data_IF_039710565841
#
_entry.id   IF_039710565841
#
_cell.length_a   1.000
_cell.length_b   1.000
_cell.length_c   1.000
_cell.angle_alpha   90.00
_cell.angle_beta   90.00
_cell.angle_gamma   90.00
#
_symmetry.space_group_name_H-M   'P 1'
#
loop_
_entity.id
_entity.type
_entity.pdbx_description
1 polymer ?
#
# COMPACT_ATOMS: atom_id res chain seq x y z
N UNK A 1 24.22 -7.77 22.53
CA UNK A 1 22.91 -6.21 22.69
C UNK A 1 22.27 -7.30 21.26
N UNK A 2 20.61 -6.46 21.94
CA UNK A 2 19.69 -6.71 21.01
C UNK A 2 20.21 -5.65 19.87
N UNK A 3 20.04 -6.39 18.08
CA UNK A 3 19.74 -5.65 16.71
C UNK A 3 19.23 -4.54 17.05
N UNK A 4 17.88 -4.63 17.92
CA UNK A 4 16.91 -3.61 18.00
C UNK A 4 17.19 -2.11 18.47
N UNK A 5 17.90 -2.41 19.89
CA UNK A 5 18.27 -1.57 20.39
C UNK A 5 19.11 -0.46 19.45
N UNK A 6 19.74 -1.04 18.41
CA UNK A 6 21.32 -0.61 17.53
C UNK A 6 20.13 0.15 16.49
N UNK A 7 19.24 -0.71 15.94
CA UNK A 7 18.58 0.15 15.37
C UNK A 7 17.66 1.28 15.38
N UNK A 8 16.90 1.19 16.54
CA UNK A 8 16.06 2.43 17.25
C UNK A 8 17.13 3.72 17.05
N UNK A 9 18.13 3.88 17.27
CA UNK A 9 19.26 4.86 17.39
C UNK A 9 19.57 5.01 16.44
N UNK A 10 19.33 4.86 14.68
CA UNK A 10 19.91 4.98 13.52
C UNK A 10 18.64 5.76 12.97
N UNK A 11 18.82 7.11 13.05
CA UNK A 11 18.22 8.43 12.26
C UNK A 11 17.85 8.84 10.40
N UNK A 12 17.64 9.68 10.32
CA UNK A 12 17.14 9.85 9.14
C UNK A 12 17.57 11.53 8.92
N UNK A 13 19.17 11.59 8.46
CA UNK A 13 19.11 13.28 8.14
C UNK A 13 19.85 13.47 7.03
N UNK A 14 19.29 14.20 6.18
CA UNK A 14 19.71 14.89 4.47
C UNK A 14 19.61 13.79 4.00
N UNK A 15 19.03 12.66 4.15
CA UNK A 15 18.44 11.41 3.35
C UNK A 15 19.76 10.54 3.32
N UNK A 16 19.94 10.48 4.34
CA UNK A 16 21.51 9.88 5.02
C UNK A 16 20.89 9.25 6.18
N UNK A 17 21.13 7.78 6.46
CA UNK A 17 20.63 7.05 7.84
C UNK A 17 22.14 7.30 8.78
N UNK A 18 22.04 7.94 9.90
CA UNK A 18 23.30 8.21 10.67
C UNK A 18 23.15 8.06 11.92
N UNK A 19 23.92 7.38 12.38
CA UNK A 19 23.76 7.48 14.30
C UNK A 19 24.37 8.68 14.93
N UNK A 20 24.23 9.49 16.14
CA UNK A 20 24.76 10.31 16.93
C UNK A 20 25.69 10.00 17.81
N UNK A 21 26.68 10.70 18.17
CA UNK A 21 27.82 10.48 18.70
C UNK A 21 27.41 10.22 20.16
N UNK A 22 26.33 11.20 21.23
CA UNK A 22 25.62 10.39 22.29
C UNK A 22 25.48 8.79 22.52
N UNK A 23 24.55 8.32 21.29
CA UNK A 23 23.45 6.79 21.04
C UNK A 23 24.83 5.91 20.78
N UNK A 24 25.95 6.77 20.23
CA UNK A 24 27.33 5.94 19.62
C UNK A 24 28.65 5.79 20.61
N UNK A 25 28.48 6.74 21.25
CA UNK A 25 29.72 6.55 23.20
C UNK A 25 28.63 6.11 23.91
N UNK A 26 27.40 5.70 24.16
CA UNK A 26 26.47 5.01 24.87
C UNK A 26 26.60 3.57 24.78
N UNK A 27 27.01 3.33 23.56
CA UNK A 27 26.83 1.87 22.30
C UNK A 27 28.01 1.43 23.27
N UNK A 28 29.12 2.01 22.84
CA UNK A 28 30.44 2.14 22.76
C UNK A 28 31.03 1.82 24.41
N UNK A 29 30.01 2.18 25.49
CA UNK A 29 30.35 2.17 26.48
C UNK A 29 31.19 3.47 27.05
N UNK A 30 31.40 4.36 26.33
CA UNK A 30 32.46 5.80 26.36
C UNK A 30 31.45 6.70 26.53
N UNK A 31 32.17 7.79 27.50
CA UNK A 31 31.62 9.23 27.45
C UNK A 31 32.00 10.18 25.91
N UNK A 32 30.72 10.50 25.84
CA UNK A 32 30.35 11.52 24.52
C UNK A 32 31.64 12.37 24.01
N UNK A 33 32.25 13.09 25.40
CA UNK A 33 33.22 14.00 25.14
C UNK A 33 34.20 13.28 24.87
N UNK A 34 34.71 11.76 25.33
CA UNK A 34 35.94 11.56 24.28
C UNK A 34 36.00 10.57 23.08
N UNK A 35 34.54 10.42 23.04
CA UNK A 35 34.15 10.32 21.68
C UNK A 35 34.64 11.64 20.74
N UNK A 36 34.55 12.06 20.70
CA UNK A 36 34.48 13.44 20.14
C UNK A 36 35.81 14.04 20.02
N UNK A 37 36.71 14.07 21.15
CA UNK A 37 38.08 13.85 20.87
C UNK A 37 39.25 13.06 20.56
N UNK A 38 38.82 12.04 20.48
CA UNK A 38 39.17 10.58 19.61
C UNK A 38 39.05 10.85 17.60
N UNK A 39 37.60 11.53 17.84
CA UNK A 39 37.08 11.93 16.21
C UNK A 39 38.40 13.38 15.66
N UNK A 40 37.78 14.19 16.81
CA UNK A 40 38.85 15.50 16.06
C UNK A 40 40.69 15.30 16.48
N UNK A 41 40.72 14.86 16.95
CA UNK A 41 42.59 14.12 16.77
C UNK A 41 42.67 13.33 15.10
N UNK A 42 41.15 12.73 14.89
CA UNK A 42 41.67 11.69 13.47
C UNK A 42 40.86 12.53 12.79
N UNK A 43 40.79 13.85 12.29
CA UNK A 43 39.86 14.32 11.19
C UNK A 43 39.67 13.76 9.67
N UNK A 44 41.72 13.63 9.75
CA UNK A 44 41.46 13.35 8.54
C UNK A 44 41.23 11.98 7.74
N UNK A 45 40.42 10.83 8.79
CA UNK A 45 39.55 10.00 8.40
C UNK A 45 37.94 9.76 8.26
N UNK A 46 37.86 11.29 8.93
CA UNK A 46 36.25 11.39 8.64
C UNK A 46 35.80 12.70 7.48
N UNK A 47 35.95 12.81 6.25
CA UNK A 47 35.30 13.40 5.42
C UNK A 47 34.24 13.54 5.31
N UNK A 48 33.33 14.26 4.78
CA UNK A 48 32.21 15.38 5.37
C UNK A 48 30.64 14.55 5.06
N UNK A 49 31.03 13.06 4.03
CA UNK A 49 30.07 12.03 3.61
C UNK A 49 30.21 11.03 4.80
N UNK A 50 31.38 11.38 5.63
CA UNK A 50 31.16 9.93 6.81
C UNK A 50 30.95 10.50 7.65
N UNK A 51 31.13 11.92 7.95
CA UNK A 51 30.50 12.92 9.60
C UNK A 51 30.19 14.05 9.32
N UNK A 52 29.40 14.78 9.85
CA UNK A 52 29.50 16.28 9.85
C UNK A 52 28.54 16.75 11.02
N UNK A 53 28.71 17.78 11.52
CA UNK A 53 27.79 18.52 13.15
C UNK A 53 26.18 18.83 11.90
N UNK A 54 25.53 18.77 13.24
CA UNK A 54 23.96 18.85 12.83
C UNK A 54 24.13 20.49 13.26
N UNK A 55 22.91 20.66 11.94
CA UNK A 55 22.61 22.12 12.38
C UNK A 55 21.45 22.53 13.55
N UNK A 56 21.41 23.48 14.26
CA UNK A 56 20.37 23.80 15.29
C UNK A 56 18.99 23.08 14.48
N UNK A 57 18.12 23.40 13.58
CA UNK A 57 16.99 23.39 12.95
C UNK A 57 17.28 21.71 12.84
N UNK A 58 18.25 20.83 12.49
CA UNK A 58 17.98 19.72 12.09
C UNK A 58 17.93 18.62 13.27
N UNK A 59 18.88 18.95 14.40
CA UNK A 59 19.11 18.75 15.82
C UNK A 59 17.38 18.98 16.50
N UNK A 60 16.80 20.01 16.50
CA UNK A 60 15.46 20.23 16.69
C UNK A 60 14.27 19.68 16.36
N UNK A 61 14.18 19.69 15.03
CA UNK A 61 13.20 18.56 14.14
C UNK A 61 13.64 17.40 14.67
N UNK A 62 14.63 16.32 14.84
CA UNK A 62 15.27 15.09 15.78
C UNK A 62 14.43 14.81 16.59
N UNK A 63 14.83 16.59 17.64
CA UNK A 63 14.12 16.02 18.85
C UNK A 63 13.06 15.72 18.78
N UNK A 64 12.06 16.84 18.06
CA UNK A 64 10.64 16.79 18.09
C UNK A 64 10.26 15.08 17.61
N UNK A 65 10.37 14.64 17.10
CA UNK A 65 10.45 12.96 16.73
C UNK A 65 10.86 12.10 17.65
N UNK A 66 12.14 12.01 18.60
CA UNK A 66 12.60 11.23 19.42
C UNK A 66 11.66 11.83 20.55
N UNK A 67 10.44 10.78 21.24
CA UNK A 67 9.89 11.04 22.39
C UNK A 67 10.96 11.18 23.71
N UNK A 68 11.89 11.65 23.54
CA UNK A 68 13.13 11.80 24.36
C UNK A 68 12.83 13.22 25.80
N UNK A 69 12.13 12.47 26.83
CA UNK A 69 11.87 13.97 27.91
C UNK A 69 13.30 14.66 28.02
N UNK A 70 12.17 15.95 27.65
CA UNK A 70 12.67 17.07 27.89
C UNK A 70 14.27 17.42 29.46
N UNK A 71 14.92 16.62 28.99
CA UNK A 71 16.24 16.72 30.19
C UNK A 71 16.72 18.59 29.60
N UNK A 72 16.37 18.81 31.18
CA UNK A 72 16.50 20.60 31.15
C UNK A 72 18.11 21.21 31.68
N UNK A 73 18.46 21.05 29.67
CA UNK A 73 19.94 21.12 29.86
C UNK A 73 20.33 21.05 28.31
N UNK A 74 20.15 22.26 27.70
CA UNK A 74 20.13 22.46 25.97
C UNK A 74 21.59 21.89 25.83
N UNK A 75 21.71 21.31 24.79
CA UNK A 75 22.74 20.66 24.24
C UNK A 75 24.14 21.59 23.88
N UNK A 76 25.18 22.08 24.64
CA UNK A 76 26.13 23.31 24.54
C UNK A 76 26.89 22.82 23.32
N UNK A 77 26.79 21.78 23.19
CA UNK A 77 27.35 21.67 21.21
C UNK A 77 26.77 20.56 20.69
N UNK A 78 26.71 20.93 19.27
CA UNK A 78 25.74 20.54 18.28
C UNK A 78 25.99 18.69 18.02
N UNK A 79 25.59 17.94 18.41
CA UNK A 79 25.88 16.65 18.28
C UNK A 79 26.42 16.36 16.36
N UNK A 80 27.74 15.62 16.74
CA UNK A 80 28.17 14.90 15.33
C UNK A 80 27.38 13.74 14.59
N UNK A 81 26.49 13.38 13.65
CA UNK A 81 26.09 12.22 12.88
C UNK A 81 26.95 11.46 12.31
N UNK A 82 27.27 10.62 12.17
CA UNK A 82 27.85 9.82 11.62
C UNK A 82 27.09 8.84 10.89
N UNK A 83 27.53 8.40 9.28
CA UNK A 83 27.04 7.51 8.45
C UNK A 83 27.64 5.80 8.54
N UNK A 84 27.16 5.41 8.03
CA UNK A 84 27.71 3.98 7.88
C UNK A 84 29.42 3.81 7.84
N UNK A 85 29.80 4.48 7.14
CA UNK A 85 30.84 4.52 6.59
C UNK A 85 31.76 5.31 7.88
N UNK A 86 31.08 6.64 8.19
CA UNK A 86 31.78 7.02 9.28
C UNK A 86 31.98 6.34 10.51
N UNK A 87 31.22 5.21 10.94
CA UNK A 87 30.88 4.79 11.91
C UNK A 87 31.83 3.16 11.70
N UNK A 88 32.34 2.61 10.35
CA UNK A 88 33.00 2.01 10.01
C UNK A 88 34.16 2.68 10.13
N UNK A 89 34.90 4.05 10.45
CA UNK A 89 36.10 4.56 10.36
C UNK A 89 35.97 4.87 12.16
N UNK A 90 35.16 5.03 12.71
CA UNK A 90 35.34 4.89 14.44
C UNK A 90 35.81 3.39 14.94
N UNK A 91 35.79 1.86 14.09
CA UNK A 91 36.86 1.50 14.46
C UNK A 91 38.12 0.98 14.44
N UNK A 92 38.56 2.59 13.38
CA UNK A 92 39.83 2.54 13.42
C UNK A 92 40.59 3.51 14.83
N UNK A 93 39.33 4.28 15.35
CA UNK A 93 40.27 5.00 16.29
C UNK A 93 39.37 4.75 17.61
N UNK A 94 38.75 3.50 18.26
CA UNK A 94 38.50 2.94 19.06
C UNK A 94 38.47 1.54 18.59
N UNK A 95 40.03 1.01 19.55
CA UNK A 95 40.25 -0.36 19.40
C UNK A 95 40.04 -1.55 20.52
N UNK A 96 39.07 -0.85 21.68
CA UNK A 96 38.69 -2.04 22.52
C UNK A 96 38.05 -3.32 22.28
N UNK A 97 38.65 -4.43 22.46
CA UNK A 97 37.85 -5.53 22.18
C UNK A 97 36.59 -5.49 21.99
N UNK A 98 35.31 -4.99 23.02
CA UNK A 98 34.38 -4.29 23.67
C UNK A 98 33.93 -3.42 22.16
N UNK A 99 34.73 -2.52 21.76
CA UNK A 99 34.30 -1.27 20.73
C UNK A 99 33.73 -1.97 19.19
N UNK A 100 34.92 -2.79 19.27
CA UNK A 100 35.04 -3.82 17.82
C UNK A 100 34.10 -4.72 17.81
N UNK A 101 33.25 -5.45 18.92
CA UNK A 101 32.29 -5.86 18.54
C UNK A 101 31.26 -5.05 18.62
N UNK A 102 31.03 -3.60 18.95
CA UNK A 102 29.55 -3.24 19.36
C UNK A 102 29.95 -2.47 17.98
N UNK A 103 31.14 -2.03 17.65
CA UNK A 103 30.98 -1.68 15.99
C UNK A 103 30.77 -3.03 14.60
N UNK A 104 30.64 -3.86 14.89
CA UNK A 104 30.54 -5.25 13.87
C UNK A 104 29.09 -5.22 14.55
N UNK A 105 28.51 -5.32 15.57
CA UNK A 105 26.76 -5.05 15.84
C UNK A 105 26.22 -3.78 14.66
N UNK A 106 26.50 -2.88 15.15
CA UNK A 106 26.50 -2.17 14.45
C UNK A 106 26.04 -1.50 12.94
N UNK A 107 27.57 -1.96 12.02
CA UNK A 107 27.45 -2.78 10.91
C UNK A 107 26.67 -3.81 10.40
N UNK A 108 25.92 -4.61 11.38
CA UNK A 108 25.14 -5.56 10.59
C UNK A 108 23.29 -4.61 10.81
N UNK A 109 23.11 -4.29 11.80
CA UNK A 109 22.06 -2.89 12.34
C UNK A 109 21.75 -1.90 10.35
N UNK A 110 22.78 -1.48 10.07
CA UNK A 110 22.53 -0.74 9.03
C UNK A 110 22.50 -1.33 7.73
N UNK A 111 23.16 -2.68 7.57
CA UNK A 111 22.89 -3.64 6.70
C UNK A 111 21.53 -4.16 6.69
N UNK A 112 20.77 -4.49 7.74
CA UNK A 112 19.52 -4.62 7.84
C UNK A 112 18.44 -3.85 7.71
N UNK A 113 19.07 -2.87 7.84
CA UNK A 113 18.23 -1.61 7.59
C UNK A 113 18.15 -1.06 6.43
N UNK A 114 19.09 -1.16 5.44
CA UNK A 114 19.36 -0.70 4.11
C UNK A 114 19.13 -2.30 3.26
N UNK A 115 18.86 -3.59 3.91
CA UNK A 115 17.97 -4.06 3.13
C UNK A 115 16.30 -4.00 2.91
N UNK A 116 15.96 -4.21 3.73
CA UNK A 116 14.41 -3.52 4.85
C UNK A 116 13.89 -2.43 3.88
N UNK A 117 14.88 -0.88 3.45
CA UNK A 117 14.61 0.05 2.69
C UNK A 117 14.45 -0.33 1.28
N UNK A 118 15.07 -1.57 0.76
CA UNK A 118 15.17 -1.98 -0.35
C UNK A 118 14.32 -2.96 -0.81
N UNK A 119 13.61 -3.47 0.06
CA UNK A 119 12.56 -4.66 -0.05
C UNK A 119 11.33 -3.72 0.42
N UNK A 120 11.16 -2.20 0.65
CA UNK A 120 10.41 -1.76 0.89
C UNK A 120 9.76 -1.17 -1.01
N UNK A 121 10.87 -0.56 -1.66
CA UNK A 121 10.78 -0.33 -2.58
C UNK A 121 10.36 -1.10 -3.29
N UNK A 122 10.33 -2.76 -3.68
CA UNK A 122 10.05 -3.89 -4.67
C UNK A 122 8.16 -3.71 -4.02
N UNK A 123 7.72 -3.54 -2.82
CA UNK A 123 6.63 -3.53 -2.33
C UNK A 123 5.76 -2.73 -3.10
N UNK A 124 6.51 -1.80 -2.58
CA UNK A 124 5.82 0.14 -3.57
C UNK A 124 5.31 -0.57 -4.70
N UNK A 125 6.51 -0.67 -5.75
CA UNK A 125 6.33 -0.72 -6.97
C UNK A 125 4.72 -2.07 -7.49
N UNK A 126 4.88 -3.20 -6.58
CA UNK A 126 3.83 -4.12 -6.25
C UNK A 126 2.55 -3.83 -6.08
N UNK A 127 2.37 -2.65 -5.04
CA UNK A 127 1.46 -2.14 -5.09
C UNK A 127 0.90 -0.96 -6.50
N UNK A 128 1.66 -0.69 -6.78
CA UNK A 128 1.60 0.07 -7.79
C UNK A 128 0.77 -0.60 -9.29
N UNK A 129 1.34 -1.50 -9.55
CA UNK A 129 0.97 -2.55 -10.41
C UNK A 129 0.01 -3.18 -10.54
N UNK A 130 -0.39 -3.38 -9.18
CA UNK A 130 -1.73 -4.07 -8.49
C UNK A 130 -2.80 -2.97 -8.77
N UNK A 131 -2.83 -1.65 -8.14
CA UNK A 131 -3.48 -0.67 -8.76
C UNK A 131 -3.73 -0.21 -10.19
N UNK A 132 -2.44 -0.25 -11.03
CA UNK A 132 -2.88 -0.41 -12.39
C UNK A 132 -3.53 -1.80 -12.69
N UNK A 133 -3.93 -2.45 -12.62
CA UNK A 133 -4.65 -4.18 -12.84
C UNK A 133 -6.06 -4.18 -12.46
N UNK A 134 -6.02 -3.70 -10.90
CA UNK A 134 -7.43 -2.69 -10.90
C UNK A 134 -8.20 -2.05 -11.22
N UNK A 135 -7.57 -1.08 -11.84
CA UNK A 135 -8.25 -0.12 -12.97
C UNK A 135 -8.69 -0.44 -14.40
N UNK A 136 -7.57 -1.43 -14.92
CA UNK A 136 -7.85 -1.82 -16.01
C UNK A 136 -9.33 -3.09 -15.90
N UNK A 137 -9.29 -3.18 -14.65
CA UNK A 137 -10.46 -4.35 -14.82
C UNK A 137 -11.51 -3.75 -14.46
N UNK A 138 -11.70 -2.30 -13.94
CA UNK A 138 -12.70 -1.27 -13.48
C UNK A 138 -13.06 -1.17 -15.12
N UNK A 139 -12.56 -0.52 -15.63
CA UNK A 139 -12.76 -0.18 -17.11
C UNK A 139 -13.29 -1.44 -17.96
N UNK A 140 -12.76 -2.44 -17.94
CA UNK A 140 -13.38 -3.91 -18.81
C UNK A 140 -14.65 -4.15 -18.13
N UNK A 141 -15.07 -4.00 -16.71
CA UNK A 141 -16.01 -4.59 -16.46
C UNK A 141 -17.74 -3.37 -16.02
N UNK A 142 -16.80 -2.29 -16.88
CA UNK A 142 -17.93 -1.47 -17.33
C UNK A 142 -18.52 -1.50 -18.29
N UNK A 143 -17.33 -2.05 -19.60
CA UNK A 143 -17.54 -2.51 -21.18
C UNK A 143 -18.98 -3.68 -20.63
N UNK A 144 -18.31 -4.81 -19.89
CA UNK A 144 -19.26 -5.94 -20.09
C UNK A 144 -20.64 -5.50 -19.28
N UNK A 145 -20.86 -4.44 -18.52
CA UNK A 145 -21.91 -3.94 -18.19
C UNK A 145 -22.80 -3.36 -19.19
N UNK A 146 -22.22 -2.45 -19.98
CA UNK A 146 -22.89 -1.94 -20.96
C UNK A 146 -23.71 -2.96 -21.93
N UNK A 147 -22.48 -4.13 -22.18
CA UNK A 147 -22.85 -5.09 -23.24
C UNK A 147 -24.47 -6.17 -22.69
N UNK A 148 -23.90 -6.25 -21.45
CA UNK A 148 -25.08 -7.30 -20.79
C UNK A 148 -26.79 -6.45 -20.75
N UNK A 149 -26.61 -4.92 -20.59
CA UNK A 149 -27.47 -3.68 -20.56
C UNK A 149 -28.14 -3.96 -22.36
N UNK A 150 -27.12 -3.83 -22.70
CA UNK A 150 -27.80 -4.08 -24.64
C UNK A 150 -28.22 -5.01 -24.80
N UNK A 151 -27.80 -6.13 -24.53
CA UNK A 151 -28.15 -7.47 -24.64
C UNK A 151 -29.90 -7.88 -24.02
N UNK A 152 -29.66 -7.21 -22.47
CA UNK A 152 -30.58 -7.13 -21.99
C UNK A 152 -31.89 -6.34 -22.45
N UNK A 153 -31.81 -5.52 -23.26
CA UNK A 153 -32.80 -4.55 -23.98
C UNK A 153 -33.58 -5.04 -25.57
N UNK A 154 -32.22 -6.03 -26.02
CA UNK A 154 -32.88 -6.82 -27.16
C UNK A 154 -33.94 -7.88 -26.75
N UNK A 155 -33.40 -8.69 -25.88
CA UNK A 155 -34.09 -9.82 -25.35
C UNK A 155 -35.50 -9.69 -25.00
N UNK A 156 -35.59 -8.45 -24.28
CA UNK A 156 -37.20 -7.86 -24.19
C UNK A 156 -37.73 -7.29 -25.07
N UNK A 157 -37.39 -6.62 -25.92
CA UNK A 157 -38.13 -6.56 -27.36
C UNK A 157 -38.45 -7.94 -28.18
N UNK A 158 -37.22 -8.97 -28.72
CA UNK A 158 -37.90 -10.27 -28.62
C UNK A 158 -39.06 -11.29 -27.90
N UNK A 159 -39.18 -10.73 -26.61
CA UNK A 159 -40.25 -11.69 -26.11
C UNK A 159 -41.00 -10.82 -26.54
N UNK A 160 -41.29 -9.39 -26.41
CA UNK A 160 -42.96 -8.60 -26.45
C UNK A 160 -43.19 -8.94 -27.92
N UNK A 161 -42.50 -8.98 -29.23
CA UNK A 161 -42.57 -9.69 -30.65
C UNK A 161 -43.30 -11.14 -30.13
N UNK A 162 -42.83 -11.95 -29.69
CA UNK A 162 -43.29 -13.16 -29.50
C UNK A 162 -44.37 -13.19 -28.88
N UNK A 163 -44.52 -12.93 -27.34
CA UNK A 163 -45.90 -12.27 -26.71
C UNK A 163 -47.13 -11.59 -28.04
N UNK A 164 -46.84 -10.30 -28.81
CA UNK A 164 -47.71 -9.93 -29.90
C UNK A 164 -48.11 -11.28 -30.66
N UNK A 165 -46.75 -11.69 -31.73
CA UNK A 165 -47.61 -12.91 -32.32
C UNK A 165 -48.40 -14.46 -32.24
N UNK A 166 -47.83 -14.49 -30.89
CA UNK A 166 -48.89 -15.24 -30.27
C UNK A 166 -50.72 -15.07 -29.54
N UNK A 167 -50.29 -13.72 -29.19
CA UNK A 167 -51.83 -13.21 -29.11
C UNK A 167 -52.21 -13.00 -30.48
N UNK A 168 -52.17 -12.65 -31.33
CA UNK A 168 -52.15 -12.61 -32.76
C UNK A 168 -53.07 -14.03 -32.95
N UNK A 169 -52.22 -15.12 -33.23
CA UNK A 169 -52.12 -16.52 -33.20
C UNK A 169 -53.69 -16.90 -32.28
N UNK A 170 -53.86 -16.48 -31.26
CA UNK A 170 -54.79 -17.12 -30.73
C UNK A 170 -55.88 -16.10 -30.85
N UNK A 171 -55.94 -15.12 -31.09
CA UNK A 171 -56.96 -14.40 -31.74
C UNK A 171 -57.93 -15.31 -32.81
N UNK A 172 -56.78 -15.23 -34.19
CA UNK A 172 -57.03 -16.09 -35.12
C UNK A 172 -57.79 -17.57 -34.95
N UNK A 173 -57.00 -18.16 -34.02
CA UNK A 173 -57.71 -19.50 -34.08
C UNK A 173 -59.23 -19.36 -33.45
N UNK A 174 -59.26 -18.50 -32.72
CA UNK A 174 -61.21 -17.90 -31.87
C UNK A 174 -61.79 -17.65 -33.63
N UNK A 175 -61.63 -16.64 -34.19
CA UNK A 175 -61.99 -16.60 -35.60
C UNK A 175 -61.89 -17.78 -36.28
N UNK A 176 -61.22 -18.78 -36.58
CA UNK A 176 -61.43 -19.76 -37.47
C UNK A 176 -62.01 -21.00 -36.73
N UNK A 177 -62.42 -21.03 -34.89
CA UNK A 177 -63.58 -21.71 -34.22
C UNK A 177 -64.56 -21.24 -34.96
N UNK A 178 -64.89 -19.73 -34.88
CA UNK A 178 -66.49 -19.14 -34.71
C UNK A 178 -66.50 -19.46 -36.29
N UNK A 179 -65.94 -19.75 -37.12
CA UNK A 179 -66.47 -19.65 -38.49
C UNK A 179 -66.33 -21.72 -39.02
N UNK A 180 -65.99 -22.38 -38.00
CA UNK A 180 -66.47 -23.77 -38.45
C UNK A 180 -67.90 -24.35 -37.66
N UNK A 181 -67.93 -23.15 -36.91
CA UNK A 181 -69.97 -23.60 -36.16
C UNK A 181 -70.35 -23.45 -37.33
N UNK A 182 -70.69 -24.13 -38.32
CA UNK A 182 -71.52 -24.38 -39.48
C UNK A 182 -72.57 -24.36 -39.17
N UNK A 183 -73.69 -23.70 -39.41
CA UNK A 183 -75.30 -24.02 -38.76
C UNK A 183 -75.42 -25.38 -39.64
N UNK A 184 -76.08 -25.79 -38.77
CA UNK A 184 -76.45 -27.55 -39.14
C UNK A 184 -77.79 -27.01 -40.41
N UNK A 185 -77.35 -28.27 -40.88
CA UNK A 185 -78.01 -28.28 -42.30
C UNK A 185 -79.10 -29.34 -42.24
N UNK A 186 -80.64 -29.03 -41.78
CA UNK A 186 -81.61 -30.41 -41.62
C UNK A 186 -82.63 -28.67 -40.91
N UNK A 187 -84.24 -29.24 -41.25
CA UNK A 187 -85.19 -29.00 -40.85
C UNK A 187 -85.52 -28.57 -39.72
N UNK A 188 -86.42 -27.34 -39.64
CA UNK A 188 -86.30 -26.90 -37.67
C UNK A 188 -87.21 -27.98 -37.13
N UNK A 189 -87.39 -28.58 -36.58
CA UNK A 189 -88.34 -29.15 -35.48
C UNK A 189 -88.70 -28.49 -34.54
N UNK A 190 -90.50 -27.53 -35.03
CA UNK A 190 -90.85 -27.13 -34.29
C UNK A 190 -91.44 -27.87 -32.93
N UNK A 191 -90.74 -27.23 -31.55
CA UNK A 191 -91.45 -28.51 -30.32
C UNK A 191 -92.37 -28.05 -30.01
N UNK A 192 -93.86 -28.81 -30.40
CA UNK A 192 -95.20 -28.55 -30.02
C UNK A 192 -95.36 -28.32 -28.18
N UNK A 193 -96.14 -27.15 -27.79
CA UNK A 193 -95.88 -26.68 -26.76
C UNK A 193 -97.14 -27.67 -26.28
N UNK A 194 -96.85 -28.52 -25.50
CA UNK A 194 -98.17 -29.43 -24.63
C UNK A 194 -97.89 -28.75 -23.09
N UNK A 195 -99.22 -27.86 -23.24
CA UNK A 195 -99.73 -27.63 -22.13
C UNK A 195 -100.65 -28.61 -21.30
N UNK A 196 -100.51 -29.11 -20.18
CA UNK A 196 -101.58 -29.19 -19.25
C UNK A 196 -100.82 -29.36 -17.95
#
# INVERSE_FOLDING_TARGET
MELQVIQNKIYEVRGQKVMLDFDLAELYGSETKRLKEAVRRNLKRFPNDFMFELTKKEFESLRSQIASSNKRGGTRYMPFAFTEQGVAMLSSVLNSESAIEINISIMRAFVTVRQYLSSLNSTTKEIEELKQRMKMLEEGNEDTIAAVNDLSEDTRKELDDIYLALSQLAEKQKHVNKQTERRPIGFAHYKANNKK
#
